data_IF_136668688085
#
_entry.id   IF_136668688085
#
_cell.length_a   1.000
_cell.length_b   1.000
_cell.length_c   1.000
_cell.angle_alpha   90.00
_cell.angle_beta   90.00
_cell.angle_gamma   90.00
#
_symmetry.space_group_name_H-M   'P 1'
#
loop_
_entity.id
_entity.type
_entity.pdbx_description
1 polymer ?
#
# COMPACT_ATOMS: atom_id res chain seq x y z
N UNK A 1 -10.57 15.96 3.02
CA UNK A 1 -9.30 16.44 2.56
C UNK A 1 -8.79 15.76 0.98
N UNK A 2 -9.59 15.72 0.44
CA UNK A 2 -9.12 15.69 -1.29
C UNK A 2 -8.26 16.68 -1.82
N UNK A 3 -7.09 16.16 -2.04
CA UNK A 3 -5.34 17.06 -2.56
C UNK A 3 -4.84 15.79 -3.75
N UNK A 4 -5.79 15.93 -4.57
CA UNK A 4 -5.47 14.62 -5.57
C UNK A 4 -6.46 14.37 -6.48
N UNK A 5 -6.80 15.55 -7.45
CA UNK A 5 -7.54 15.59 -8.67
C UNK A 5 -7.23 16.77 -9.41
N UNK A 6 -7.25 16.97 -10.93
CA UNK A 6 -6.37 17.56 -11.59
C UNK A 6 -6.29 18.84 -11.48
N UNK A 7 -5.63 20.15 -10.75
CA UNK A 7 -5.62 21.80 -11.27
C UNK A 7 -4.16 21.80 -11.83
N UNK A 8 -4.27 20.34 -12.69
CA UNK A 8 -3.21 20.58 -13.63
C UNK A 8 -3.85 20.96 -15.00
N UNK A 9 -5.24 20.83 -15.50
CA UNK A 9 -6.06 20.87 -16.67
C UNK A 9 -6.38 22.40 -16.76
N UNK A 10 -6.56 23.30 -15.71
CA UNK A 10 -7.32 24.33 -15.94
C UNK A 10 -6.69 25.48 -15.92
N UNK A 11 -5.16 25.46 -15.56
CA UNK A 11 -4.17 26.76 -15.82
C UNK A 11 -3.39 26.08 -16.74
N UNK A 12 -3.59 27.30 -17.88
CA UNK A 12 -2.94 26.72 -19.16
C UNK A 12 -1.30 26.19 -18.98
N UNK A 13 -0.99 25.64 -19.89
CA UNK A 13 0.44 24.96 -19.85
C UNK A 13 1.67 25.89 -19.59
N UNK A 14 1.77 27.56 -18.98
CA UNK A 14 2.83 28.03 -18.09
C UNK A 14 2.48 28.13 -16.84
N UNK A 15 1.31 27.95 -16.04
CA UNK A 15 1.35 28.26 -14.81
C UNK A 15 2.30 27.62 -13.63
N UNK A 16 3.52 28.00 -13.68
CA UNK A 16 4.18 27.57 -12.50
C UNK A 16 3.73 28.39 -11.65
N UNK A 17 3.23 27.74 -10.28
CA UNK A 17 3.18 28.32 -8.77
C UNK A 17 4.31 29.04 -8.29
N UNK A 18 4.60 30.15 -8.37
CA UNK A 18 5.65 31.04 -7.83
C UNK A 18 6.44 29.64 -6.68
N UNK A 19 7.48 29.86 -6.88
CA UNK A 19 8.16 28.87 -5.65
C UNK A 19 8.37 29.93 -4.41
N UNK A 20 8.42 31.18 -4.60
CA UNK A 20 8.08 32.61 -4.03
C UNK A 20 6.81 32.52 -2.94
N UNK A 21 5.98 32.06 -3.52
CA UNK A 21 4.57 31.88 -2.54
C UNK A 21 4.99 30.60 -1.80
N UNK A 22 5.26 29.60 -2.10
CA UNK A 22 5.55 28.39 -1.56
C UNK A 22 6.38 28.23 0.04
N UNK A 23 7.41 28.81 0.03
CA UNK A 23 8.74 29.67 0.31
C UNK A 23 7.52 30.48 1.79
N UNK A 24 7.41 31.14 1.71
CA UNK A 24 6.38 32.11 2.50
C UNK A 24 5.23 31.46 2.70
N UNK A 25 4.45 30.26 2.26
CA UNK A 25 3.15 29.85 2.69
C UNK A 25 3.76 28.67 3.75
N UNK A 26 4.90 28.05 3.38
CA UNK A 26 5.51 26.68 3.86
C UNK A 26 5.56 26.53 5.32
N UNK A 27 6.65 27.56 5.82
CA UNK A 27 6.45 27.75 7.13
C UNK A 27 5.32 28.13 7.96
N UNK A 28 5.58 26.79 9.33
CA UNK A 28 4.71 27.16 10.10
C UNK A 28 5.58 28.18 11.75
N UNK A 29 4.08 28.97 11.44
CA UNK A 29 4.66 29.93 12.67
C UNK A 29 3.86 29.80 14.20
N UNK A 30 3.57 28.55 14.13
CA UNK A 30 3.41 28.03 15.57
C UNK A 30 4.74 26.98 16.13
N UNK A 31 5.86 27.07 15.45
CA UNK A 31 6.75 26.35 15.79
C UNK A 31 7.75 27.04 16.76
N UNK A 32 7.79 26.62 17.94
CA UNK A 32 8.29 27.04 19.12
C UNK A 32 9.79 26.58 19.53
N UNK A 33 9.91 25.25 19.63
CA UNK A 33 11.19 24.36 19.49
C UNK A 33 12.19 24.48 19.02
N UNK A 34 13.47 24.94 18.86
CA UNK A 34 14.60 25.35 17.71
C UNK A 34 14.87 23.94 16.98
N UNK A 35 14.34 22.52 17.57
CA UNK A 35 14.33 21.00 16.71
C UNK A 35 13.62 21.00 15.79
N UNK A 36 12.22 21.40 16.28
CA UNK A 36 11.44 20.95 15.51
C UNK A 36 11.56 22.19 14.18
N UNK A 37 12.20 23.32 14.28
CA UNK A 37 12.61 24.51 13.57
C UNK A 37 13.22 24.10 12.61
N UNK A 38 14.39 23.59 13.26
CA UNK A 38 15.65 22.82 11.87
C UNK A 38 14.78 21.83 11.23
N UNK A 39 14.00 20.93 11.50
CA UNK A 39 13.53 19.85 11.03
C UNK A 39 12.71 20.22 9.77
N UNK A 40 11.75 21.38 10.01
CA UNK A 40 10.98 22.21 9.38
C UNK A 40 11.64 23.01 8.37
N UNK A 41 12.79 23.49 8.32
CA UNK A 41 13.78 24.28 7.14
C UNK A 41 14.59 23.02 6.09
N UNK A 42 14.79 21.96 7.07
CA UNK A 42 15.40 20.98 6.29
C UNK A 42 14.08 20.30 5.59
N UNK A 43 12.96 20.34 5.95
CA UNK A 43 11.75 19.67 4.71
C UNK A 43 11.36 20.72 4.07
N UNK A 44 11.22 21.92 3.73
CA UNK A 44 11.31 22.81 3.01
C UNK A 44 12.08 23.02 1.75
N UNK A 45 13.65 22.71 2.42
CA UNK A 45 14.99 22.63 1.24
C UNK A 45 14.70 21.45 0.45
N UNK A 46 14.68 20.30 1.15
CA UNK A 46 14.27 18.95 0.02
C UNK A 46 12.98 19.59 -0.17
N UNK A 47 12.41 19.53 -0.28
CA UNK A 47 10.82 19.94 -1.11
C UNK A 47 11.16 20.92 -2.19
N UNK A 48 11.78 21.91 -2.19
CA UNK A 48 12.53 22.81 -3.28
C UNK A 48 13.83 21.94 -4.12
N UNK A 49 14.52 21.29 -3.36
CA UNK A 49 15.18 20.88 -4.33
C UNK A 49 14.91 19.86 -5.03
N UNK A 50 13.82 18.96 -4.79
CA UNK A 50 12.80 17.98 -5.28
C UNK A 50 12.08 19.03 -6.92
N UNK A 51 11.47 19.74 -6.16
CA UNK A 51 10.23 20.56 -7.15
C UNK A 51 11.49 21.03 -8.47
N UNK A 52 12.68 21.64 -7.86
CA UNK A 52 14.12 22.08 -9.24
C UNK A 52 14.12 21.31 -9.82
N UNK A 53 14.69 20.20 -9.77
CA UNK A 53 15.02 18.88 -10.38
C UNK A 53 13.71 18.44 -10.97
N UNK A 54 12.42 18.42 -10.40
CA UNK A 54 11.71 17.99 -11.48
C UNK A 54 11.47 19.32 -12.63
N UNK A 55 11.40 20.36 -12.24
CA UNK A 55 11.26 21.53 -13.29
C UNK A 55 12.35 21.06 -14.24
N UNK A 56 13.66 21.02 -13.73
CA UNK A 56 14.94 20.90 -15.02
C UNK A 56 13.97 19.67 -15.91
N UNK A 57 14.27 18.05 -15.04
CA UNK A 57 13.70 16.99 -16.03
C UNK A 57 12.16 17.56 -16.91
N UNK A 58 11.58 18.45 -17.12
CA UNK A 58 11.12 18.03 -17.56
C UNK A 58 10.94 19.50 -18.66
N UNK A 59 12.12 20.24 -18.68
CA UNK A 59 12.60 20.73 -19.61
C UNK A 59 13.55 20.24 -20.26
N UNK A 60 14.14 19.17 -20.08
CA UNK A 60 15.24 18.40 -20.74
C UNK A 60 14.36 17.31 -21.45
N UNK A 61 13.17 16.74 -20.69
CA UNK A 61 12.13 16.37 -21.90
C UNK A 61 11.46 17.06 -22.78
N UNK A 62 10.92 18.31 -22.82
CA UNK A 62 10.81 18.82 -23.63
C UNK A 62 11.11 19.43 -24.65
N UNK A 63 12.84 19.65 -24.39
CA UNK A 63 13.71 19.75 -25.66
C UNK A 63 14.21 18.15 -26.46
N UNK A 64 13.77 17.27 -26.04
CA UNK A 64 14.08 15.74 -26.56
C UNK A 64 13.71 15.98 -28.25
N UNK A 65 14.65 15.04 -29.10
CA UNK A 65 14.00 14.99 -30.03
C UNK A 65 13.41 13.86 -30.68
N UNK A 66 12.47 13.55 -31.59
CA UNK A 66 11.54 12.45 -31.64
C UNK A 66 12.41 10.92 -31.57
N UNK A 67 13.68 10.80 -32.36
CA UNK A 67 14.30 9.63 -32.06
C UNK A 67 14.87 9.59 -31.05
N UNK A 68 15.63 10.07 -29.85
CA UNK A 68 15.63 10.28 -28.30
C UNK A 68 14.85 9.81 -27.65
N UNK A 69 13.38 10.36 -27.83
CA UNK A 69 11.67 10.12 -27.30
C UNK A 69 12.03 8.67 -27.67
N UNK A 70 12.07 8.12 -28.92
CA UNK A 70 11.56 6.39 -29.53
C UNK A 70 12.34 5.87 -28.61
N UNK A 71 14.11 5.53 -28.74
CA UNK A 71 14.88 5.24 -27.79
C UNK A 71 14.40 5.11 -26.35
N UNK A 72 14.49 6.50 -25.86
CA UNK A 72 13.96 6.76 -24.39
C UNK A 72 12.74 5.45 -23.95
N UNK A 73 11.33 5.54 -24.74
CA UNK A 73 10.48 4.36 -24.87
C UNK A 73 11.00 3.22 -25.24
N UNK A 74 11.39 2.51 -26.10
CA UNK A 74 12.02 1.80 -26.23
C UNK A 74 13.05 0.77 -25.12
N UNK A 75 13.67 1.30 -24.14
CA UNK A 75 14.51 1.10 -23.41
C UNK A 75 13.47 0.89 -21.95
N UNK A 76 12.48 2.22 -22.26
CA UNK A 76 11.30 1.52 -20.76
C UNK A 76 10.34 0.67 -21.17
N UNK A 77 10.29 0.24 -22.27
CA UNK A 77 9.20 -0.63 -22.84
C UNK A 77 10.11 -2.19 -22.47
N UNK A 78 11.14 -2.29 -22.99
CA UNK A 78 12.24 -3.71 -22.51
C UNK A 78 12.38 -3.23 -21.05
N UNK A 79 12.48 -2.53 -20.38
CA UNK A 79 13.14 -2.64 -18.38
C UNK A 79 11.68 -3.15 -18.09
N UNK A 80 10.30 -2.75 -18.62
CA UNK A 80 9.16 -3.10 -18.45
C UNK A 80 8.78 -4.66 -18.54
N UNK A 81 9.16 -4.89 -19.42
CA UNK A 81 8.83 -6.09 -19.85
C UNK A 81 9.39 -6.82 -19.32
N UNK A 82 11.14 -7.09 -19.09
CA UNK A 82 11.78 -7.61 -18.38
C UNK A 82 11.19 -8.07 -16.81
N UNK A 83 10.46 -6.59 -16.50
CA UNK A 83 9.93 -6.89 -14.92
C UNK A 83 8.55 -7.39 -15.06
N UNK A 84 8.06 -7.44 -15.91
CA UNK A 84 6.92 -8.50 -16.35
C UNK A 84 7.29 -9.97 -15.97
N UNK A 85 8.44 -10.26 -16.96
CA UNK A 85 8.92 -11.58 -17.16
C UNK A 85 9.16 -12.02 -15.90
N UNK A 86 9.87 -11.66 -15.01
CA UNK A 86 10.40 -11.76 -14.24
C UNK A 86 9.08 -12.39 -12.87
N UNK A 87 8.41 -11.14 -13.01
CA UNK A 87 7.28 -11.73 -11.95
C UNK A 87 6.31 -12.59 -11.98
N UNK A 88 6.46 -12.92 -13.58
CA UNK A 88 5.33 -14.27 -13.93
C UNK A 88 6.83 -15.53 -13.58
N UNK A 89 8.05 -15.14 -13.91
CA UNK A 89 8.53 -16.09 -13.39
C UNK A 89 8.90 -16.61 -12.28
N UNK A 90 8.74 -15.49 -11.13
CA UNK A 90 8.67 -16.01 -10.04
C UNK A 90 7.19 -16.70 -9.16
N UNK A 91 6.22 -16.37 -10.31
CA UNK A 91 4.68 -16.72 -9.83
C UNK A 91 4.71 -18.32 -9.92
N UNK A 92 5.54 -18.24 -11.25
CA UNK A 92 5.35 -19.86 -11.78
C UNK A 92 5.97 -20.81 -11.11
N UNK A 93 7.63 -19.95 -10.42
CA UNK A 93 8.43 -21.08 -9.57
C UNK A 93 7.98 -21.42 -7.87
N UNK A 94 6.81 -20.43 -7.52
CA UNK A 94 6.01 -20.61 -6.51
C UNK A 94 5.50 -21.88 -6.66
N UNK A 95 4.36 -21.65 -7.62
CA UNK A 95 4.27 -22.16 -8.01
C UNK A 95 4.12 -24.21 -8.25
N UNK A 96 4.63 -23.98 -8.96
CA UNK A 96 6.23 -25.19 -9.17
C UNK A 96 6.55 -25.96 -7.83
N UNK A 97 7.31 -24.85 -7.24
CA UNK A 97 8.03 -25.70 -5.68
C UNK A 97 6.55 -25.90 -4.84
N UNK A 98 5.65 -24.89 -4.83
CA UNK A 98 4.30 -25.50 -4.18
C UNK A 98 3.91 -27.30 -4.29
N UNK A 99 3.68 -27.49 -6.05
CA UNK A 99 3.23 -28.53 -6.37
C UNK A 99 4.10 -29.87 -5.77
N UNK A 100 5.63 -29.46 -6.68
CA UNK A 100 6.25 -30.85 -6.08
C UNK A 100 6.68 -30.91 -4.54
N UNK A 101 6.67 -29.85 -3.82
CA UNK A 101 6.41 -30.26 -1.90
C UNK A 101 5.60 -30.88 -1.55
N UNK A 102 4.06 -31.01 -2.61
CA UNK A 102 3.24 -31.66 -2.20
C UNK A 102 2.60 -33.23 -3.15
N UNK A 103 3.67 -33.26 -4.08
CA UNK A 103 3.68 -34.19 -4.95
C UNK A 103 4.59 -35.17 -4.16
N UNK A 104 5.92 -35.00 -3.85
CA UNK A 104 6.74 -35.82 -2.77
C UNK A 104 6.89 -35.76 -1.10
N UNK A 105 5.67 -36.35 -0.64
CA UNK A 105 5.56 -36.08 0.67
C UNK A 105 6.55 -37.54 1.58
N UNK A 106 6.41 -38.22 0.74
CA UNK A 106 7.29 -39.97 1.15
C UNK A 106 8.96 -39.68 1.44
N UNK A 107 9.60 -38.73 0.36
CA UNK A 107 11.27 -38.84 0.06
C UNK A 107 11.79 -38.93 1.41
N UNK A 108 12.68 -39.26 1.34
CA UNK A 108 13.81 -39.22 2.50
C UNK A 108 14.53 -38.31 2.89
N UNK A 109 14.21 -36.65 2.43
CA UNK A 109 14.45 -35.09 2.62
C UNK A 109 13.12 -34.60 2.78
N UNK A 110 12.72 -35.63 3.65
CA UNK A 110 10.64 -34.77 3.85
C UNK A 110 11.29 -33.33 4.32
N UNK A 111 12.13 -32.91 5.25
CA UNK A 111 12.25 -31.29 5.84
C UNK A 111 12.29 -30.36 5.10
N UNK A 112 13.44 -30.92 4.03
CA UNK A 112 13.82 -29.67 3.35
C UNK A 112 12.69 -29.60 1.89
N UNK A 113 12.10 -30.43 1.56
CA UNK A 113 10.87 -30.72 0.91
C UNK A 113 10.18 -29.94 1.12
N UNK A 114 9.31 -30.21 2.64
CA UNK A 114 8.19 -29.03 3.30
C UNK A 114 8.66 -27.92 3.50
N UNK A 115 9.68 -26.93 3.51
CA UNK A 115 9.67 -25.73 3.69
C UNK A 115 10.22 -25.00 2.67
N UNK A 116 10.21 -25.70 1.53
CA UNK A 116 10.13 -25.53 -0.27
C UNK A 116 9.50 -24.56 -0.68
N UNK A 117 8.46 -24.66 -0.22
CA UNK A 117 7.24 -23.39 -0.47
C UNK A 117 7.53 -21.87 0.27
N UNK A 118 7.46 -21.92 1.74
CA UNK A 118 8.14 -20.91 2.35
C UNK A 118 9.24 -20.54 1.83
N UNK A 119 10.57 -21.18 1.71
CA UNK A 119 11.65 -21.01 1.35
C UNK A 119 11.61 -20.13 -0.16
N UNK A 120 11.00 -20.53 -0.88
CA UNK A 120 10.91 -20.19 -2.24
C UNK A 120 10.06 -18.59 -2.31
N UNK A 121 8.89 -18.49 -1.84
CA UNK A 121 8.25 -17.34 -1.44
C UNK A 121 9.55 -16.46 -0.55
N UNK A 122 9.82 -16.66 0.13
CA UNK A 122 10.82 -16.03 0.60
C UNK A 122 11.95 -15.31 0.26
N UNK A 123 12.95 -16.21 -0.78
CA UNK A 123 13.70 -15.96 -2.22
C UNK A 123 13.37 -15.01 -2.83
N UNK A 124 12.39 -14.99 -3.59
CA UNK A 124 11.34 -14.15 -4.61
C UNK A 124 11.00 -12.95 -3.55
N UNK A 125 10.77 -12.72 -2.45
CA UNK A 125 10.28 -11.65 -2.30
C UNK A 125 11.60 -10.67 -1.54
N UNK A 126 12.71 -11.48 -1.10
CA UNK A 126 13.95 -11.30 -0.63
C UNK A 126 14.80 -10.57 -2.06
N UNK A 127 15.20 -11.51 -3.24
CA UNK A 127 15.67 -11.44 -3.91
C UNK A 127 14.62 -10.07 -5.24
N UNK A 128 13.83 -10.19 -5.32
CA UNK A 128 13.02 -9.42 -5.85
C UNK A 128 12.90 -7.55 -5.75
N UNK A 129 13.23 -7.15 -4.99
CA UNK A 129 13.18 -5.56 -4.50
C UNK A 129 14.82 -5.29 -4.67
N UNK A 130 15.58 -6.32 -4.80
CA UNK A 130 17.22 -6.21 -5.04
C UNK A 130 17.34 -6.06 -6.70
N UNK A 131 16.69 -6.58 -7.50
CA UNK A 131 16.64 -6.98 -8.91
C UNK A 131 15.85 -5.23 -9.55
N UNK A 132 14.48 -5.47 -8.55
CA UNK A 132 13.97 -3.83 -9.06
C UNK A 132 14.74 -2.50 -8.97
N UNK A 133 15.50 -2.84 -7.68
CA UNK A 133 16.62 -1.63 -7.35
C UNK A 133 17.41 -1.10 -8.23
N UNK A 134 18.27 -2.14 -9.32
CA UNK A 134 18.91 -2.15 -9.97
C UNK A 134 18.46 -1.98 -11.51
N UNK A 135 17.05 -2.40 -11.34
CA UNK A 135 16.58 -2.01 -12.74
C UNK A 135 15.48 -0.64 -13.23
N UNK A 136 15.48 -0.40 -12.13
CA UNK A 136 15.07 1.41 -11.94
C UNK A 136 15.97 2.07 -12.18
N UNK A 137 17.15 1.75 -11.41
CA UNK A 137 18.31 2.70 -11.94
C UNK A 137 18.66 2.56 -12.85
N UNK A 138 18.48 1.73 -13.81
CA UNK A 138 18.40 1.50 -15.22
C UNK A 138 17.62 2.81 -16.17
N UNK A 139 16.54 2.70 -15.12
CA UNK A 139 15.42 3.99 -16.20
C UNK A 139 15.78 5.21 -15.86
N UNK A 140 16.42 5.43 -15.20
CA UNK A 140 16.50 6.44 -14.53
C UNK A 140 15.65 7.78 -14.01
N UNK A 141 14.78 6.66 -13.58
CA UNK A 141 12.85 7.67 -12.43
C UNK A 141 13.51 9.03 -11.96
N UNK A 142 12.70 9.57 -11.09
CA UNK A 142 12.78 10.76 -10.30
C UNK A 142 13.09 9.52 -8.70
N UNK A 143 13.92 10.45 -8.09
CA UNK A 143 14.24 9.48 -6.29
C UNK A 143 12.99 9.36 -5.95
N UNK A 144 11.59 10.07 -6.03
CA UNK A 144 10.09 10.12 -5.12
C UNK A 144 9.73 8.95 -6.11
N UNK A 145 9.48 8.92 -7.48
CA UNK A 145 8.83 7.69 -8.63
C UNK A 145 9.34 6.34 -8.22
N UNK A 146 10.92 6.15 -8.70
CA UNK A 146 11.28 5.08 -8.03
C UNK A 146 11.26 4.28 -7.09
N UNK A 147 11.32 5.06 -5.52
CA UNK A 147 10.45 4.64 -4.13
C UNK A 147 8.99 4.33 -4.24
N UNK A 148 8.46 4.92 -4.90
CA UNK A 148 6.93 4.33 -4.75
C UNK A 148 6.32 3.54 -6.03
N UNK A 149 7.29 2.78 -7.05
CA UNK A 149 6.93 1.94 -7.71
C UNK A 149 8.12 1.12 -7.39
N UNK A 150 9.03 1.06 -6.67
CA UNK A 150 9.53 -0.03 -5.93
C UNK A 150 8.61 -0.54 -5.15
N UNK A 151 7.86 0.30 -4.37
CA UNK A 151 6.75 -0.24 -3.31
C UNK A 151 5.30 -0.69 -3.66
N UNK A 152 4.85 -0.07 -4.74
CA UNK A 152 4.06 -0.52 -5.73
C UNK A 152 4.19 -1.88 -5.97
N UNK A 153 5.52 -2.13 -6.42
CA UNK A 153 5.96 -3.49 -7.09
C UNK A 153 6.36 -4.58 -5.96
N UNK A 154 6.88 -4.37 -4.70
CA UNK A 154 6.74 -4.96 -3.61
C UNK A 154 5.41 -5.63 -3.03
N UNK A 155 4.69 -4.82 -3.17
CA UNK A 155 2.78 -5.48 -3.08
C UNK A 155 2.33 -5.86 -3.81
N UNK A 156 2.44 -5.62 -4.92
CA UNK A 156 1.98 -6.95 -6.25
C UNK A 156 3.06 -7.94 -6.11
N UNK A 157 4.00 -7.91 -5.76
CA UNK A 157 4.87 -9.15 -5.09
C UNK A 157 4.57 -10.30 -4.24
N UNK A 158 4.34 -9.75 -2.99
CA UNK A 158 4.07 -10.28 -2.17
C UNK A 158 2.69 -10.28 -1.42
N UNK A 159 1.96 -10.15 -2.19
CA UNK A 159 -0.04 -10.58 -2.46
C UNK A 159 -0.02 -11.37 -3.46
N UNK A 160 0.51 -11.32 -4.67
CA UNK A 160 0.93 -12.16 -5.62
C UNK A 160 1.28 -13.69 -5.22
N UNK A 161 1.98 -13.43 -4.68
CA UNK A 161 3.04 -14.71 -3.95
C UNK A 161 2.10 -15.48 -3.01
N UNK A 162 1.82 -14.70 -2.23
CA UNK A 162 0.23 -14.89 -1.15
C UNK A 162 -0.70 -16.04 -1.93
N UNK A 163 -1.45 -14.88 -2.55
CA UNK A 163 -2.37 -15.35 -3.71
C UNK A 163 -1.41 -16.64 -4.46
N UNK A 164 -0.85 -16.65 -4.89
CA UNK A 164 -0.85 -18.33 -5.98
C UNK A 164 -0.30 -19.31 -4.58
N UNK A 165 0.16 -19.31 -3.65
CA UNK A 165 0.59 -20.36 -2.71
C UNK A 165 -0.91 -20.56 -2.33
N UNK A 166 -1.85 -19.66 -1.61
CA UNK A 166 -3.18 -19.93 -1.68
C UNK A 166 -4.09 -21.04 -2.84
N UNK A 167 -3.88 -20.33 -4.21
CA UNK A 167 -4.44 -21.05 -5.03
C UNK A 167 -4.00 -22.38 -5.22
N UNK A 168 -2.05 -22.10 -5.39
CA UNK A 168 -1.55 -23.43 -5.67
C UNK A 168 -2.45 -24.25 -4.91
N UNK A 169 -2.06 -24.64 -3.28
CA UNK A 169 -2.43 -24.91 -2.24
C UNK A 169 -4.32 -25.37 -2.59
N UNK A 170 -5.20 -24.37 -2.96
CA UNK A 170 -6.35 -24.93 -3.18
C UNK A 170 -6.40 -26.12 -4.35
N UNK A 171 -5.73 -25.73 -5.55
CA UNK A 171 -5.57 -26.69 -6.45
C UNK A 171 -5.25 -28.38 -6.10
N UNK A 172 -3.93 -28.33 -5.30
CA UNK A 172 -3.82 -29.67 -4.71
C UNK A 172 -4.68 -30.28 -3.91
N UNK A 173 -5.15 -29.68 -2.85
CA UNK A 173 -6.52 -30.02 -2.24
C UNK A 173 -7.61 -30.28 -2.90
N UNK A 174 -7.92 -29.23 -3.32
CA UNK A 174 -9.67 -29.20 -4.13
C UNK A 174 -9.62 -29.93 -5.58
N UNK A 175 -8.61 -30.02 -5.90
CA UNK A 175 -8.30 -30.25 -7.15
C UNK A 175 -8.82 -29.56 -8.41
N UNK A 176 -8.87 -28.33 -7.94
CA UNK A 176 -9.67 -27.39 -8.71
C UNK A 176 -9.05 -27.03 -10.14
N UNK A 177 -9.35 -27.53 -11.32
CA UNK A 177 -8.65 -27.67 -12.72
C UNK A 177 -8.31 -28.76 -13.12
N UNK A 178 -7.69 -29.85 -11.68
CA UNK A 178 -7.26 -30.86 -12.63
C UNK A 178 -8.01 -31.79 -12.82
N UNK A 179 -7.75 -33.38 -13.62
CA UNK A 179 -7.96 -34.40 -14.02
C UNK A 179 -8.74 -35.07 -12.74
N UNK A 180 -9.95 -35.42 -12.60
CA UNK A 180 -10.66 -35.71 -11.29
C UNK A 180 -10.63 -37.07 -11.13
N UNK A 181 -9.89 -38.08 -11.30
CA UNK A 181 -10.12 -39.20 -10.95
C UNK A 181 -9.90 -39.07 -9.41
N UNK A 182 -8.93 -38.91 -8.51
CA UNK A 182 -8.53 -38.71 -7.17
C UNK A 182 -10.04 -38.11 -6.50
N UNK A 183 -10.79 -37.37 -7.21
CA UNK A 183 -11.76 -36.17 -6.37
C UNK A 183 -13.18 -36.71 -6.46
N UNK A 184 -13.45 -37.37 -7.76
CA UNK A 184 -14.53 -37.88 -7.81
C UNK A 184 -15.84 -38.15 -6.50
N UNK A 185 -15.12 -38.58 -5.65
CA UNK A 185 -16.02 -39.63 -4.67
C UNK A 185 -16.09 -38.72 -3.55
N UNK A 186 -15.42 -37.17 -3.35
CA UNK A 186 -15.62 -36.46 -1.82
C UNK A 186 -15.57 -35.38 -2.53
N UNK A 187 -15.07 -34.43 -3.60
CA UNK A 187 -14.72 -33.30 -3.86
C UNK A 187 -13.55 -32.92 -3.56
N UNK A 188 -12.75 -33.76 -2.58
CA UNK A 188 -11.25 -33.65 -2.59
C UNK A 188 -10.23 -34.77 -2.39
N UNK A 189 -8.97 -34.55 -2.37
CA UNK A 189 -8.12 -35.75 -2.42
C UNK A 189 -8.01 -36.13 -1.68
N UNK A 190 -8.82 -37.64 -1.20
CA UNK A 190 -9.17 -38.25 -0.17
C UNK A 190 -7.67 -39.16 0.14
N UNK A 191 -6.80 -39.51 -1.01
CA UNK A 191 -5.90 -40.21 -0.84
C UNK A 191 -4.89 -39.96 0.08
N UNK A 192 -4.59 -38.65 -0.34
CA UNK A 192 -2.96 -37.62 0.51
C UNK A 192 -3.83 -36.69 1.29
N UNK A 193 -4.92 -36.62 1.61
CA UNK A 193 -4.87 -35.43 2.38
C UNK A 193 -6.42 -36.08 2.72
N UNK A 194 -6.52 -37.31 3.94
CA UNK A 194 -7.95 -37.74 4.39
C UNK A 194 -8.22 -36.15 5.97
N UNK A 195 -7.84 -35.74 6.52
CA UNK A 195 -8.31 -34.58 6.98
C UNK A 195 -7.15 -33.70 6.60
N UNK A 196 -8.21 -32.85 5.12
CA UNK A 196 -7.20 -31.32 4.11
C UNK A 196 -6.98 -30.45 5.25
N UNK A 197 -8.16 -29.98 5.88
CA UNK A 197 -8.14 -28.59 6.93
C UNK A 197 -7.21 -28.36 7.55
N UNK A 198 -6.82 -29.51 8.39
CA UNK A 198 -5.68 -29.46 8.96
C UNK A 198 -4.08 -29.62 8.32
N UNK A 199 -4.31 -30.54 7.27
CA UNK A 199 -3.12 -30.16 6.18
C UNK A 199 -2.76 -28.75 5.74
N UNK A 200 -3.81 -27.86 5.61
CA UNK A 200 -3.83 -26.12 4.82
C UNK A 200 -3.59 -25.79 5.93
N UNK A 201 -3.83 -26.04 7.28
CA UNK A 201 -3.56 -25.40 8.79
C UNK A 201 -2.09 -25.39 8.58
N UNK A 202 -1.22 -26.83 8.61
CA UNK A 202 0.27 -26.77 8.71
C UNK A 202 1.07 -25.93 7.82
N UNK A 203 0.31 -26.07 6.53
CA UNK A 203 1.10 -24.69 5.96
C UNK A 203 0.95 -23.66 6.05
N UNK A 204 -0.11 -23.08 6.72
CA UNK A 204 0.39 -21.68 7.24
C UNK A 204 0.74 -21.75 8.23
N UNK A 205 1.21 -22.46 9.36
CA UNK A 205 1.47 -22.55 10.15
C UNK A 205 3.51 -22.55 9.90
N UNK A 206 3.71 -23.33 9.19
CA UNK A 206 4.97 -23.26 8.56
C UNK A 206 5.67 -22.22 7.74
N UNK A 207 4.78 -21.59 7.33
CA UNK A 207 5.00 -20.38 6.69
C UNK A 207 4.90 -19.09 7.22
N UNK A 208 4.22 -19.21 8.30
CA UNK A 208 3.98 -18.20 9.55
C UNK A 208 5.27 -17.76 10.37
N UNK A 209 5.53 -19.19 10.81
CA UNK A 209 6.84 -19.47 11.62
C UNK A 209 8.38 -19.08 10.44
N UNK A 210 8.04 -19.82 9.38
CA UNK A 210 9.51 -19.80 8.61
C UNK A 210 9.24 -18.14 8.68
N UNK A 211 8.42 -17.11 7.86
CA UNK A 211 8.80 -15.62 7.90
C UNK A 211 9.55 -14.70 9.00
N UNK A 212 8.65 -15.53 10.42
CA UNK A 212 9.11 -14.95 11.49
C UNK A 212 10.95 -15.51 11.58
N UNK A 213 11.08 -16.46 11.60
CA UNK A 213 12.77 -16.89 11.20
C UNK A 213 13.37 -15.71 10.71
N UNK A 214 13.20 -15.93 9.36
CA UNK A 214 13.47 -14.95 8.46
C UNK A 214 14.08 -13.33 8.94
N UNK A 215 13.36 -13.11 9.00
CA UNK A 215 12.51 -11.73 9.95
C UNK A 215 13.76 -11.29 10.85
N UNK A 216 14.30 -12.65 11.77
CA UNK A 216 14.63 -12.99 12.79
C UNK A 216 16.71 -12.59 12.36
N UNK A 217 16.43 -14.27 11.25
CA UNK A 217 17.80 -13.83 10.59
C UNK A 217 18.44 -13.26 10.04
N UNK A 218 17.60 -12.22 9.05
CA UNK A 218 17.71 -10.83 8.38
C UNK A 218 18.56 -9.82 9.56
N UNK A 219 17.33 -9.91 10.50
CA UNK A 219 18.36 -8.44 11.42
C UNK A 219 19.88 -8.99 12.29
N UNK A 220 19.59 -10.34 12.55
CA UNK A 220 21.07 -10.63 13.35
C UNK A 220 21.98 -10.94 12.35
N UNK A 221 22.04 -11.74 11.03
CA UNK A 221 22.36 -12.55 9.99
C UNK A 221 23.03 -11.32 9.27
N UNK A 222 22.30 -10.32 8.64
CA UNK A 222 23.10 -9.57 7.32
C UNK A 222 22.72 -7.86 8.36
N UNK A 223 21.87 -7.68 9.09
CA UNK A 223 21.67 -6.00 9.52
C UNK A 223 23.09 -5.71 10.05
N UNK A 224 23.05 -6.74 11.59
CA UNK A 224 24.18 -6.45 12.10
C UNK A 224 25.45 -7.00 11.75
N UNK A 225 26.05 -7.93 10.99
CA UNK A 225 27.24 -7.98 10.44
C UNK A 225 27.41 -7.04 9.42
N UNK A 226 26.54 -6.54 8.99
CA UNK A 226 26.55 -5.27 7.43
C UNK A 226 27.17 -4.14 8.59
N UNK A 227 26.70 -3.43 9.60
CA UNK A 227 27.05 -2.66 10.48
C UNK A 227 28.67 -2.92 11.31
N UNK A 228 28.69 -3.93 11.92
CA UNK A 228 30.29 -4.56 12.44
C UNK A 228 31.36 -3.83 11.18
N UNK A 229 30.93 -4.53 10.25
CA UNK A 229 31.94 -4.64 9.54
C UNK A 229 32.23 -3.24 8.66
N UNK A 230 31.23 -1.83 8.75
CA UNK A 230 31.26 -1.10 8.15
C UNK A 230 32.05 0.25 8.92
N UNK A 231 31.65 -0.39 10.26
CA UNK A 231 32.01 0.50 12.00
C UNK A 231 33.76 -0.17 11.80
N UNK A 232 34.25 -1.00 11.59
CA UNK A 232 35.23 -1.86 11.51
C UNK A 232 36.51 -1.76 10.83
N UNK A 233 35.95 -1.88 8.91
CA UNK A 233 36.63 -1.58 8.26
C UNK A 233 36.49 -0.36 7.65
N UNK A 234 37.44 0.21 7.28
CA UNK A 234 37.69 1.38 5.87
C UNK A 234 38.39 1.08 4.93
N UNK A 235 37.44 1.41 3.54
CA UNK A 235 37.63 1.30 2.33
C UNK A 235 36.63 1.86 2.13
N UNK A 236 37.20 2.10 0.51
CA UNK A 236 35.85 2.52 -0.97
C UNK A 236 35.32 1.28 -0.93
N UNK A 237 35.15 -0.03 -0.75
CA UNK A 237 33.95 -0.82 -0.43
C UNK A 237 33.17 -1.02 0.76
N UNK A 238 33.52 -0.93 1.96
CA UNK A 238 33.14 -0.56 2.84
C UNK A 238 32.09 0.97 2.71
N UNK A 239 32.82 2.20 2.75
CA UNK A 239 31.87 2.91 1.81
C UNK A 239 30.75 3.05 0.94
N UNK A 240 31.07 2.20 -0.06
CA UNK A 240 29.89 1.67 -0.91
C UNK A 240 28.45 1.17 -0.10
N UNK A 241 28.85 -0.42 0.48
CA UNK A 241 28.14 -0.74 1.20
C UNK A 241 27.13 0.00 2.43
N UNK A 242 27.37 0.96 2.77
CA UNK A 242 27.23 1.74 3.40
C UNK A 242 25.90 1.10 4.80
N UNK A 243 25.39 1.93 5.63
CA UNK A 243 24.55 1.53 6.39
C UNK A 243 23.21 1.14 6.24
N UNK A 244 22.57 0.53 6.54
CA UNK A 244 21.14 0.12 5.60
C UNK A 244 20.08 1.11 6.46
N UNK A 245 19.45 1.40 5.39
CA UNK A 245 18.61 2.78 4.92
C UNK A 245 17.01 2.41 5.80
N UNK A 246 16.67 2.09 6.79
CA UNK A 246 15.37 1.89 7.69
C UNK A 246 14.19 2.53 6.88
N UNK A 247 13.69 1.88 5.26
CA UNK A 247 12.22 2.06 4.84
C UNK A 247 10.98 1.59 5.82
N UNK A 248 10.20 2.62 6.29
CA UNK A 248 8.96 2.24 7.23
C UNK A 248 8.26 1.45 6.56
N UNK A 249 7.86 2.00 4.61
CA UNK A 249 7.14 1.12 4.21
C UNK A 249 7.44 -0.18 3.95
N UNK A 250 8.50 -0.93 3.83
CA UNK A 250 9.20 -1.84 3.41
C UNK A 250 8.50 -3.03 4.56
N UNK A 251 8.79 -2.67 5.92
CA UNK A 251 8.66 -3.17 7.04
C UNK A 251 7.03 -3.32 7.63
N UNK A 252 6.28 -2.07 7.11
CA UNK A 252 4.77 -1.89 7.05
C UNK A 252 4.13 -3.44 6.49
N UNK A 253 4.44 -3.56 4.53
CA UNK A 253 4.15 -4.71 4.00
C UNK A 253 4.63 -6.08 4.32
N UNK A 254 5.79 -5.97 4.88
CA UNK A 254 6.27 -7.62 5.98
C UNK A 254 5.02 -7.68 6.60
N UNK A 255 4.86 -6.77 7.86
CA UNK A 255 3.76 -7.09 8.49
C UNK A 255 2.31 -7.13 8.13
N UNK A 256 2.02 -6.55 6.82
CA UNK A 256 0.47 -6.42 6.27
C UNK A 256 0.32 -7.96 5.29
N UNK A 257 1.63 -8.63 5.29
CA UNK A 257 1.94 -10.06 4.40
C UNK A 257 1.32 -11.12 5.79
N UNK A 258 1.96 -10.72 7.05
CA UNK A 258 2.21 -11.61 7.67
C UNK A 258 0.45 -12.03 8.67
N UNK A 259 -0.23 -10.91 8.67
CA UNK A 259 -1.73 -10.66 8.73
C UNK A 259 -2.36 -10.92 7.79
N UNK A 260 -2.38 -11.25 6.29
CA UNK A 260 -2.73 -11.88 5.28
C UNK A 260 -2.87 -13.16 5.64
N UNK A 261 -1.45 -13.96 6.08
CA UNK A 261 -1.25 -15.49 6.18
C UNK A 261 -2.40 -15.71 7.49
N UNK A 262 -2.60 -14.78 8.90
CA UNK A 262 -3.19 -14.95 9.74
C UNK A 262 -4.57 -15.14 9.34
N UNK A 263 -5.31 -14.17 8.26
CA UNK A 263 -6.78 -14.06 8.19
C UNK A 263 -6.77 -15.55 7.55
N UNK A 264 -6.23 -15.88 6.54
CA UNK A 264 -6.25 -16.83 6.04
C UNK A 264 -6.49 -18.28 6.42
N UNK A 265 -5.63 -18.63 7.63
CA UNK A 265 -5.76 -19.39 8.49
C UNK A 265 -6.11 -19.39 9.85
N UNK A 266 -7.39 -18.59 9.85
CA UNK A 266 -8.38 -18.21 11.01
C UNK A 266 -9.22 -19.05 10.85
N UNK A 267 -9.72 -19.93 10.34
CA UNK A 267 -10.51 -20.75 10.08
C UNK A 267 -9.91 -22.52 10.21
N UNK A 268 -8.92 -22.36 9.40
CA UNK A 268 -8.43 -23.87 9.66
C UNK A 268 -7.18 -24.05 11.20
N UNK A 269 -6.82 -23.01 11.53
CA UNK A 269 -5.71 -22.79 12.64
C UNK A 269 -5.89 -21.89 13.76
N UNK A 270 -6.88 -22.02 14.75
CA UNK A 270 -7.70 -20.87 15.86
C UNK A 270 -6.89 -20.48 16.50
N UNK A 271 -5.63 -20.96 16.98
CA UNK A 271 -3.79 -20.72 17.83
C UNK A 271 -3.19 -19.56 16.94
N UNK A 272 -3.19 -19.48 15.52
CA UNK A 272 -2.87 -18.81 14.91
C UNK A 272 -2.85 -17.40 15.11
N UNK A 273 -3.35 -16.35 15.14
CA UNK A 273 -3.91 -15.47 15.78
C UNK A 273 -2.94 -14.77 17.19
N UNK A 274 -2.80 -16.12 17.82
CA UNK A 274 -2.33 -16.09 18.88
C UNK A 274 -1.03 -16.05 19.04
N UNK A 275 -0.55 -16.83 18.17
CA UNK A 275 0.88 -17.13 17.78
C UNK A 275 1.48 -15.91 16.96
N UNK A 276 0.20 -15.15 16.08
CA UNK A 276 0.95 -14.04 15.22
C UNK A 276 0.95 -12.81 16.29
N UNK A 277 0.01 -12.65 17.42
CA UNK A 277 0.71 -11.69 18.37
C UNK A 277 1.55 -11.46 18.84
N UNK A 278 1.94 -12.65 19.58
CA UNK A 278 3.34 -13.63 20.19
C UNK A 278 4.87 -12.65 18.66
N UNK A 279 4.58 -13.43 18.10
CA UNK A 279 5.41 -12.89 16.38
C UNK A 279 5.90 -11.34 16.07
N UNK A 280 4.28 -10.69 16.53
CA UNK A 280 4.41 -8.95 16.07
C UNK A 280 5.07 -8.35 17.29
N UNK A 281 4.76 -9.00 19.00
CA UNK A 281 5.36 -8.18 19.55
C UNK A 281 6.89 -8.54 19.94
N UNK A 282 7.13 -9.84 19.38
CA UNK A 282 9.07 -9.77 18.98
C UNK A 282 9.57 -9.01 17.93
N UNK A 283 8.88 -8.79 16.63
CA UNK A 283 8.83 -7.89 15.88
C UNK A 283 9.12 -6.69 16.10
N UNK A 284 8.50 -6.17 16.84
CA UNK A 284 8.87 -4.51 17.38
C UNK A 284 10.00 -4.67 17.81
N UNK A 285 10.36 -5.30 19.33
CA UNK A 285 11.43 -5.06 19.70
C UNK A 285 12.73 -5.13 18.75
N UNK A 286 12.73 -6.16 18.25
CA UNK A 286 13.81 -6.79 17.26
C UNK A 286 14.04 -5.28 15.68
N UNK A 287 12.80 -5.15 15.57
CA UNK A 287 12.90 -3.84 14.42
C UNK A 287 13.05 -2.75 15.11
N UNK A 288 12.98 -2.40 16.37
CA UNK A 288 13.36 -1.40 17.09
C UNK A 288 14.81 -1.23 17.71
N UNK A 289 15.14 -2.42 18.15
CA UNK A 289 16.57 -2.54 17.68
C UNK A 289 17.36 -2.13 16.76
N UNK A 290 17.00 -2.68 15.38
CA UNK A 290 17.59 -2.23 14.11
C UNK A 290 17.48 -0.89 14.00
N UNK A 291 16.80 -0.52 14.05
CA UNK A 291 16.29 0.97 13.56
C UNK A 291 17.13 1.56 14.49
N UNK A 292 17.22 2.02 15.63
CA UNK A 292 18.07 2.56 16.71
C UNK A 292 19.46 2.39 16.64
N UNK A 293 19.82 1.22 16.42
CA UNK A 293 21.32 0.69 16.47
C UNK A 293 22.10 0.24 15.38
N UNK A 294 21.65 -0.63 14.22
CA UNK A 294 21.91 -1.06 13.09
C UNK A 294 21.73 -0.01 11.65
N UNK A 295 20.35 0.85 11.75
CA UNK A 295 20.26 1.80 10.23
C UNK A 295 20.63 3.07 10.38
N UNK A 296 20.92 4.03 9.47
CA UNK A 296 20.68 5.37 9.60
C UNK A 296 19.80 5.97 9.21
N UNK A 297 19.59 7.35 10.05
CA UNK A 297 17.98 8.22 9.62
C UNK A 297 18.18 7.70 8.31
N UNK A 298 17.11 7.44 7.86
CA UNK A 298 16.71 7.97 6.11
C UNK A 298 16.59 9.84 5.57
N UNK A 299 17.20 10.21 4.77
CA UNK A 299 17.23 11.96 5.27
C UNK A 299 15.79 12.17 3.96
N UNK A 300 15.40 11.47 3.46
CA UNK A 300 13.87 11.93 3.15
C UNK A 300 12.58 11.45 4.04
N UNK A 301 12.26 12.85 4.59
CA UNK A 301 10.82 13.07 5.17
C UNK A 301 10.11 12.20 4.02
N UNK A 302 9.47 11.16 4.52
CA UNK A 302 8.30 10.57 4.00
C UNK A 302 6.91 11.38 4.07
N UNK A 303 6.34 11.83 3.47
CA UNK A 303 4.51 12.46 3.97
C UNK A 303 3.98 11.99 4.11
N UNK A 304 3.42 11.49 5.37
CA UNK A 304 2.72 9.90 6.15
C UNK A 304 1.71 10.29 5.85
N UNK A 305 0.97 11.57 5.66
CA UNK A 305 -0.67 11.57 5.08
C UNK A 305 -1.08 11.33 3.81
N UNK A 306 0.35 11.10 2.61
CA UNK A 306 -0.49 10.00 1.35
C UNK A 306 -0.37 8.96 1.65
N UNK A 307 0.51 8.11 2.68
CA UNK A 307 0.61 6.63 2.64
C UNK A 307 -0.20 6.17 3.32
N UNK A 308 -1.00 6.67 4.62
CA UNK A 308 -1.85 6.11 5.08
C UNK A 308 -3.26 5.66 4.15
N UNK A 309 -3.52 6.18 3.40
CA UNK A 309 -4.74 5.47 2.30
C UNK A 309 -3.46 4.11 1.70
N UNK A 310 -2.58 4.56 1.02
CA UNK A 310 -1.46 3.69 0.50
C UNK A 310 -1.81 2.04 1.50
N UNK A 311 -1.42 2.35 2.28
CA UNK A 311 -1.22 0.94 3.19
C UNK A 311 -2.99 0.38 3.42
N UNK A 312 -3.85 1.37 4.08
CA UNK A 312 -5.24 1.04 4.13
C UNK A 312 -5.99 0.02 2.77
N UNK A 313 -5.36 0.66 1.63
CA UNK A 313 -5.46 -0.08 0.52
C UNK A 313 -5.04 -1.52 0.33
N UNK A 314 -3.91 -1.54 0.92
CA UNK A 314 -2.95 -3.04 0.93
C UNK A 314 -3.68 -3.42 1.72
N UNK A 315 -3.87 -3.30 2.92
CA UNK A 315 -4.37 -3.88 3.91
C UNK A 315 -5.89 -4.50 3.46
N UNK A 316 -6.85 -4.07 2.63
CA UNK A 316 -8.16 -4.04 1.75
C UNK A 316 -8.05 -5.14 1.50
N UNK A 317 -7.03 -5.21 0.44
CA UNK A 317 -6.71 -6.03 -1.18
C UNK A 317 -6.05 -7.38 -0.28
N UNK A 318 -5.11 -7.40 1.00
CA UNK A 318 -4.77 -8.70 1.82
C UNK A 318 -6.28 -9.11 2.47
N UNK A 319 -6.88 -8.62 3.01
CA UNK A 319 -8.40 -9.39 3.58
C UNK A 319 -9.01 -9.75 2.57
N UNK A 320 -8.89 -9.07 1.48
CA UNK A 320 -10.28 -9.85 0.35
C UNK A 320 -9.46 -10.84 -0.42
N UNK A 321 -8.00 -11.23 -0.26
CA UNK A 321 -7.31 -12.20 -0.76
C UNK A 321 -7.43 -13.42 0.42
N UNK A 322 -7.48 -13.21 1.45
CA UNK A 322 -7.51 -13.69 2.61
C UNK A 322 -9.48 -14.25 2.89
N UNK A 323 -10.02 -13.45 2.37
CA UNK A 323 -11.50 -13.74 2.92
C UNK A 323 -12.31 -14.39 1.64
N UNK A 324 -11.81 -13.98 0.39
CA UNK A 324 -12.65 -14.74 -0.36
C UNK A 324 -12.28 -16.54 -0.93
N UNK A 325 -11.00 -16.91 -1.00
CA UNK A 325 -10.75 -18.09 -0.95
C UNK A 325 -11.41 -18.69 0.41
N UNK A 326 -11.31 -18.20 1.46
CA UNK A 326 -11.59 -18.65 2.90
C UNK A 326 -13.75 -18.75 2.90
N UNK A 327 -14.25 -17.65 2.12
CA UNK A 327 -15.76 -17.48 2.16
C UNK A 327 -16.44 -18.49 1.04
N UNK A 328 -15.57 -19.17 -0.71
CA UNK A 328 -15.77 -19.98 -1.31
C UNK A 328 -16.06 -21.40 -0.20
N UNK A 329 -14.14 -21.87 0.73
CA UNK A 329 -14.31 -22.61 0.96
C UNK A 329 -15.95 -23.16 2.71
N UNK A 330 -15.83 -21.95 3.07
CA UNK A 330 -16.47 -22.22 4.19
C UNK A 330 -18.17 -21.75 3.85
N UNK A 331 -18.49 -21.57 2.36
CA UNK A 331 -20.16 -21.78 1.71
C UNK A 331 -20.30 -23.34 0.89
N UNK A 332 -19.33 -23.80 0.22
CA UNK A 332 -19.10 -24.63 -0.90
C UNK A 332 -19.05 -25.78 -0.78
N UNK A 333 -17.51 -25.86 -0.06
CA UNK A 333 -16.38 -26.82 -0.10
C UNK A 333 -17.18 -28.01 0.90
N UNK A 334 -17.12 -29.17 0.53
CA UNK A 334 -17.50 -30.23 1.66
C UNK A 334 -16.29 -30.79 3.09
N UNK A 335 -16.60 -30.20 4.00
CA UNK A 335 -15.55 -31.01 5.06
C UNK A 335 -14.93 -32.02 5.37
N UNK A 336 -13.84 -32.41 5.58
CA UNK A 336 -13.04 -33.99 5.62
C UNK A 336 -14.23 -34.60 6.52
N UNK A 337 -14.65 -35.94 5.92
CA UNK A 337 -15.41 -36.95 6.52
C UNK A 337 -15.06 -37.53 8.11
N UNK A 338 -13.28 -37.78 7.60
CA UNK A 338 -12.69 -38.76 9.23
C UNK A 338 -12.73 -37.38 10.22
N UNK A 339 -12.28 -36.28 9.92
CA UNK A 339 -12.19 -35.13 11.02
C UNK A 339 -12.80 -33.91 11.00
N UNK A 340 -12.67 -33.69 12.26
CA UNK A 340 -12.88 -32.13 12.39
C UNK A 340 -14.71 -32.01 13.24
N UNK A 341 -14.82 -31.05 12.97
CA UNK A 341 -16.45 -30.62 14.38
C UNK A 341 -17.37 -30.46 12.94
N UNK A 342 -17.28 -30.78 11.58
CA UNK A 342 -17.97 -30.36 10.52
C UNK A 342 -18.22 -31.46 9.35
N UNK A 343 -18.09 -33.04 10.18
CA UNK A 343 -18.13 -34.25 9.35
C UNK A 343 -19.33 -34.13 8.77
N UNK A 344 -20.23 -34.37 9.06
CA UNK A 344 -21.85 -34.53 8.67
C UNK A 344 -22.74 -33.15 8.10
N UNK A 345 -21.55 -32.63 7.34
CA UNK A 345 -22.35 -31.68 6.90
C UNK A 345 -20.98 -31.59 5.75
N UNK A 346 -22.53 -30.87 4.43
CA UNK A 346 -21.59 -30.64 3.28
C UNK A 346 -20.83 -29.52 2.80
N UNK A 347 -21.26 -28.27 3.68
CA UNK A 347 -20.44 -27.32 4.28
C UNK A 347 -20.33 -26.75 5.59
N UNK A 348 -19.51 -26.36 5.92
CA UNK A 348 -19.27 -25.86 7.29
C UNK A 348 -20.21 -24.78 7.18
N UNK A 349 -20.94 -23.76 6.58
CA UNK A 349 -22.48 -22.99 6.81
C UNK A 349 -23.51 -23.51 7.07
N UNK A 350 -23.79 -24.57 6.60
CA UNK A 350 -24.69 -25.33 7.12
C UNK A 350 -25.24 -25.53 8.87
N UNK A 351 -24.30 -25.68 9.66
CA UNK A 351 -24.18 -25.58 10.71
C UNK A 351 -24.77 -24.55 11.22
N UNK A 352 -25.06 -23.35 10.96
CA UNK A 352 -25.26 -21.80 11.36
C UNK A 352 -26.59 -22.01 11.29
N UNK A 353 -27.17 -22.26 10.44
CA UNK A 353 -28.75 -22.38 10.32
C UNK A 353 -29.48 -23.07 11.34
N UNK A 354 -28.69 -24.35 11.13
CA UNK A 354 -29.32 -25.26 12.09
C UNK A 354 -29.11 -25.21 13.37
N UNK A 355 -28.18 -24.41 13.90
CA UNK A 355 -27.93 -24.27 15.15
C UNK A 355 -28.89 -23.33 15.95
N UNK A 356 -28.87 -22.30 15.01
CA UNK A 356 -29.68 -21.12 15.22
C UNK A 356 -31.24 -21.58 15.42
N UNK A 357 -31.95 -22.63 14.75
CA UNK A 357 -32.81 -23.10 14.91
C UNK A 357 -32.93 -23.84 15.79
N UNK A 358 -32.10 -24.65 16.57
CA UNK A 358 -32.39 -25.55 17.71
C UNK A 358 -31.82 -24.80 18.84
N UNK A 359 -30.84 -23.73 19.07
CA UNK A 359 -30.34 -23.21 20.26
C UNK A 359 -30.68 -22.21 20.67
N UNK A 360 -31.61 -21.47 20.06
CA UNK A 360 -31.53 -19.94 19.68
C UNK A 360 -33.35 -19.92 20.10
N UNK A 361 -33.70 -19.01 21.31
CA UNK A 361 -35.04 -18.42 21.94
C UNK A 361 -35.54 -18.45 20.88
N UNK A 362 -37.57 -18.23 20.53
CA UNK A 362 -37.75 -18.10 19.33
C UNK A 362 -38.08 -16.15 18.89
N UNK A 363 -37.52 -15.71 19.94
CA UNK A 363 -37.48 -13.91 19.79
C UNK A 363 -36.21 -13.84 18.60
N UNK A 364 -34.93 -14.56 19.22
CA UNK A 364 -33.74 -14.27 19.13
C UNK A 364 -34.00 -14.77 17.41
N UNK A 365 -34.54 -15.97 17.34
CA UNK A 365 -34.82 -16.53 15.72
C UNK A 365 -34.92 -15.69 14.58
N UNK A 366 -35.88 -15.00 14.91
CA UNK A 366 -37.50 -13.82 14.56
C UNK A 366 -36.10 -12.66 13.86
N UNK A 367 -35.83 -12.03 15.14
CA UNK A 367 -34.45 -11.22 14.88
C UNK A 367 -33.62 -11.15 14.01
N UNK A 368 -32.72 -12.59 14.26
CA UNK A 368 -31.92 -12.82 12.93
C UNK A 368 -32.44 -12.85 11.46
N UNK A 369 -33.19 -13.37 11.39
CA UNK A 369 -34.06 -13.67 10.19
C UNK A 369 -34.52 -12.30 10.07
N UNK A 370 -35.07 -11.64 10.41
CA UNK A 370 -35.95 -10.37 10.07
C UNK A 370 -33.97 -9.39 9.99
N UNK A 371 -33.02 -9.46 10.44
CA UNK A 371 -31.77 -8.86 10.23
C UNK A 371 -31.03 -9.38 8.61
N UNK A 372 -31.56 -11.01 8.52
CA UNK A 372 -30.88 -11.26 7.04
C UNK A 372 -31.39 -11.27 6.21
N UNK A 373 -33.07 -10.77 6.53
CA UNK A 373 -34.11 -10.36 4.98
C UNK A 373 -33.45 -9.49 4.57
N UNK A 374 -34.14 -9.53 2.94
CA UNK A 374 -33.72 -8.27 1.85
C UNK A 374 -34.44 -7.30 2.44
N UNK A 375 -35.80 -7.76 3.57
CA UNK A 375 -36.63 -6.13 3.95
C UNK A 375 -36.27 -5.30 4.97
N UNK A 376 -34.73 -5.96 5.66
CA UNK A 376 -34.03 -5.09 6.55
C UNK A 376 -32.67 -4.69 6.02
N UNK A 377 -31.83 -5.54 4.86
CA UNK A 377 -30.96 -5.11 4.24
C UNK A 377 -31.04 -4.27 3.90
N UNK A 378 -32.24 -3.86 2.67
CA UNK A 378 -32.13 -2.70 1.35
C UNK A 378 -32.52 -1.72 2.29
N UNK A 379 -33.07 -1.26 3.26
CA UNK A 379 -34.04 -0.44 3.41
C UNK A 379 -32.40 0.19 4.75
N UNK A 380 -31.85 -0.40 5.39
CA UNK A 380 -30.34 -0.06 5.86
C UNK A 380 -28.93 0.02 4.90
N UNK A 381 -29.09 -0.55 3.49
CA UNK A 381 -28.15 0.01 2.61
C UNK A 381 -28.73 1.27 2.39
N UNK A 382 -30.22 1.67 2.00
CA UNK A 382 -30.09 2.94 1.65
C UNK A 382 -29.85 3.88 2.74
N UNK A 383 -30.26 3.77 3.98
CA UNK A 383 -29.92 4.52 5.17
C UNK A 383 -28.42 5.12 5.02
N UNK A 384 -27.18 3.80 4.90
CA UNK A 384 -25.84 3.52 4.88
C UNK A 384 -25.93 4.74 3.64
N UNK A 385 -26.05 4.60 2.30
CA UNK A 385 -25.74 5.29 1.28
C UNK A 385 -25.91 6.99 2.11
N UNK A 386 -27.36 7.11 2.10
CA UNK A 386 -28.09 8.59 2.85
C UNK A 386 -26.55 9.13 3.69
N UNK A 387 -26.38 7.91 4.91
CA UNK A 387 -25.31 8.64 5.82
C UNK A 387 -24.36 8.86 4.57
N UNK A 388 -23.60 8.06 4.11
CA UNK A 388 -22.56 8.21 3.34
C UNK A 388 -22.57 9.64 2.47
N UNK A 389 -23.43 9.77 1.77
CA UNK A 389 -23.89 10.97 0.77
C UNK A 389 -23.42 12.43 1.74
N UNK A 390 -24.13 12.21 2.93
CA UNK A 390 -24.05 13.48 3.97
C UNK A 390 -23.05 13.34 4.17
N UNK A 391 -22.55 12.64 5.03
CA UNK A 391 -20.44 12.81 4.99
C UNK A 391 -19.78 13.34 3.97
N UNK A 392 -20.10 12.83 2.17
CA UNK A 392 -19.12 13.33 2.23
C UNK A 392 -19.84 14.59 1.56
N UNK A 393 -21.26 15.11 1.31
CA UNK A 393 -21.38 16.61 1.20
C UNK A 393 -20.90 17.56 2.30
N UNK A 394 -20.87 16.83 3.47
CA UNK A 394 -20.51 18.10 4.69
C UNK A 394 -19.11 17.48 4.69
N UNK A 395 -18.05 16.70 3.88
CA UNK A 395 -16.87 16.88 4.25
C UNK A 395 -16.68 17.95 3.28
N UNK A 396 -17.26 18.04 2.22
CA UNK A 396 -17.00 18.62 1.02
C UNK A 396 -17.25 20.21 1.39
N UNK A 397 -18.56 20.29 1.85
CA UNK A 397 -18.71 21.54 2.46
C UNK A 397 -18.03 22.43 3.42
N UNK A 398 -17.32 21.52 4.16
CA UNK A 398 -15.81 21.85 5.21
C UNK A 398 -15.08 22.12 4.21
N UNK A 399 -14.59 21.14 3.46
CA UNK A 399 -13.62 21.79 2.40
C UNK A 399 -13.38 23.39 1.73
N UNK A 400 -15.00 23.50 1.68
CA UNK A 400 -15.33 24.49 0.74
C UNK A 400 -15.18 26.21 1.91
N UNK A 401 -15.71 25.42 3.59
CA UNK A 401 -15.23 26.74 4.15
C UNK A 401 -14.11 26.41 4.69
N UNK A 402 -13.41 26.05 4.59
CA UNK A 402 -11.90 26.24 4.84
C UNK A 402 -11.53 26.54 3.86
N UNK A 403 -11.49 26.30 2.78
CA UNK A 403 -10.75 27.08 1.73
C UNK A 403 -11.43 28.75 1.46
N UNK A 404 -12.83 28.99 1.90
CA UNK A 404 -13.12 30.62 2.07
C UNK A 404 -12.61 30.97 3.32
N UNK A 405 -12.58 30.65 4.80
CA UNK A 405 -11.64 31.06 5.39
C UNK A 405 -10.21 31.11 5.54
N UNK A 406 -9.35 30.20 4.43
CA UNK A 406 -8.06 30.64 4.25
C UNK A 406 -7.77 31.92 3.13
N UNK A 407 -8.66 31.79 2.17
CA UNK A 407 -8.98 33.19 1.33
C UNK A 407 -9.34 34.27 2.51
N UNK A 408 -10.00 34.03 3.19
CA UNK A 408 -10.04 35.32 4.06
C UNK A 408 -8.64 35.46 4.97
N UNK A 409 -8.07 34.77 5.33
CA UNK A 409 -6.74 34.56 6.23
C UNK A 409 -5.47 34.69 5.15
N UNK A 410 -5.87 34.90 3.86
CA UNK A 410 -4.90 35.06 3.10
C UNK A 410 -4.85 37.10 2.77
N UNK A 411 -6.44 37.78 3.02
CA UNK A 411 -6.26 38.76 2.50
C UNK A 411 -6.75 39.88 3.88
N UNK A 412 -6.82 39.11 5.25
CA UNK A 412 -6.45 40.07 6.14
C UNK A 412 -5.10 40.49 6.09
N UNK A 413 -4.39 39.61 6.19
CA UNK A 413 -3.01 40.17 6.66
C UNK A 413 -2.63 42.09 5.50
N UNK A 414 -3.09 41.46 3.96
CA UNK A 414 -3.28 42.63 3.04
C UNK A 414 -3.86 43.50 3.35
N UNK A 415 -4.80 43.28 3.94
CA UNK A 415 -5.89 44.95 4.66
C UNK A 415 -5.09 45.45 5.25
N UNK A 416 -4.43 45.10 6.74
CA UNK A 416 -4.08 45.70 7.87
C UNK A 416 -2.76 46.50 7.50
N UNK A 417 -1.68 45.30 6.60
CA UNK A 417 -0.68 46.57 5.93
C UNK A 417 -0.91 47.62 4.93
N UNK A 418 -2.29 47.66 3.97
CA UNK A 418 -2.99 48.75 3.73
C UNK A 418 -3.09 49.60 4.05
N UNK A 419 -4.22 49.54 5.32
CA UNK A 419 -4.44 50.81 6.17
C UNK A 419 -3.22 50.97 6.89
N UNK A 420 -2.56 50.73 7.34
CA UNK A 420 -1.60 51.62 8.12
C UNK A 420 -0.31 52.31 7.12
N UNK A 421 -0.12 52.21 5.42
CA UNK A 421 0.20 52.87 4.66
C UNK A 421 -0.82 54.65 4.14
N UNK A 422 -2.10 54.04 4.19
CA UNK A 422 -2.91 55.43 4.14
C UNK A 422 -3.41 56.41 4.94
N UNK A 423 -2.58 56.83 6.30
CA UNK A 423 -2.87 57.71 6.99
C UNK A 423 -1.52 58.43 6.65
N UNK A 424 -0.57 58.34 5.96
CA UNK A 424 0.56 59.09 6.25
C UNK A 424 1.03 60.29 5.43
N UNK A 425 -0.08 60.56 4.32
CA UNK A 425 0.16 61.60 3.21
C UNK A 425 -0.89 62.08 3.37
N UNK A 426 -0.46 63.47 2.83
CA UNK A 426 -0.95 64.94 3.09
C UNK A 426 -1.66 65.41 1.54
N UNK A 427 -3.17 65.86 1.87
CA UNK A 427 -3.24 66.46 0.38
C UNK A 427 -3.23 67.66 -0.30
N UNK A 428 -2.45 68.07 -1.53
CA UNK A 428 -1.97 68.87 -2.17
C UNK A 428 -3.25 69.93 -2.69
N UNK A 429 -3.12 71.28 -2.59
CA UNK A 429 -4.44 71.93 -3.11
C UNK A 429 -4.84 72.29 -4.58
N UNK A 430 -6.30 72.15 -4.79
CA UNK A 430 -6.70 73.17 -6.01
C UNK A 430 -6.35 73.11 -6.64
N UNK A 431 -7.03 73.07 -8.56
CA UNK A 431 -6.94 73.85 -9.91
C UNK A 431 -8.32 74.50 -10.12
N UNK A 432 -8.28 75.59 -10.83
CA UNK A 432 -9.64 75.80 -11.35
C UNK A 432 -10.32 75.28 -12.49
N UNK A 433 -11.42 75.30 -12.69
CA UNK A 433 -12.30 74.77 -13.64
C UNK A 433 -12.35 75.83 -14.89
N UNK A 434 -13.05 75.80 -15.97
CA UNK A 434 -13.01 75.24 -17.37
C UNK A 434 -13.35 75.66 -18.37
N UNK A 435 -12.93 75.46 -19.60
CA UNK A 435 -13.70 75.95 -21.33
C UNK A 435 -13.76 74.80 -22.16
N UNK A 436 -15.23 75.07 -23.44
CA UNK A 436 -14.84 74.88 -24.95
C UNK A 436 -15.59 73.36 -25.15
N UNK A 437 -16.93 73.13 -25.63
CA UNK A 437 -17.08 72.63 -26.37
C UNK A 437 -16.82 72.04 -27.87
N UNK A 438 -16.97 71.32 -28.37
CA UNK A 438 -17.28 71.43 -29.70
C UNK A 438 -17.39 69.89 -30.19
N UNK A 439 -18.37 69.63 -31.05
CA UNK A 439 -18.93 68.12 -31.75
C UNK A 439 -18.77 67.89 -33.06
N UNK A 440 -18.96 67.20 -33.37
CA UNK A 440 -19.36 66.78 -34.87
C UNK A 440 -18.95 65.06 -35.64
N UNK A 441 -19.44 64.32 -36.37
CA UNK A 441 -20.41 63.53 -36.09
C UNK A 441 -19.85 61.85 -37.16
N UNK A 442 -20.75 60.91 -37.04
CA UNK A 442 -20.96 60.20 -37.65
C UNK A 442 -21.29 59.74 -39.18
N UNK A 443 -20.77 58.83 -40.08
CA UNK A 443 -21.44 57.89 -41.27
C UNK A 443 -20.06 57.72 -41.91
N UNK A 444 -20.15 56.71 -43.06
CA UNK A 444 -21.19 55.89 -43.41
C UNK A 444 -20.06 54.40 -44.38
N UNK A 445 -20.56 53.63 -43.82
CA UNK A 445 -20.52 52.67 -45.30
C UNK A 445 -19.87 52.53 -46.80
N UNK A 446 -19.04 52.44 -46.89
CA UNK A 446 -18.67 51.00 -48.33
C UNK A 446 -18.05 50.35 -48.26
#
# INVERSE_FOLDING_TARGET
MVKGLPQKSLLGQGYRAPLSTKVFSSWDFCIRVQEAATIKKHEISNEFKVELEEGRRFQLVQQQTRAQRACHLLTYLRVNVLIGLLVVGAISAIFWATKYSQDNKEESVFLLLQYLPPGVIALVNFLGPLLFAFLVQLENYPPNTEVNLTLIWCVVLKLASLGMFSFSLGQTVLCIGRNKTSCESYGYNACDYQCWENSVGEELYKLSIFNFLLTVAFAFLVSLPRRLLVERFSGRFWAWLDREEFLVPKNVLDIVAGQTVTWMGLFYCPLLPLLNSVFIFLTFYIKKYTLLRNSKASPRLFRASSSTFFFQLVLLLGLLLAAVPLGYVVSSIHSSWDCGLFTNYSAPWQVVPELVALRLPPHGQRALHYLGSHAFSLPLLVMLSLVLTVCVSQTQANARAIHGLRKQLLWGPSLVGLTGLRSSCPEPPDAPAPAGRFRFPRSMEA
#
